data_IF_903184212663
#
_entry.id   IF_903184212663
#
_cell.length_a   1.000
_cell.length_b   1.000
_cell.length_c   1.000
_cell.angle_alpha   90.00
_cell.angle_beta   90.00
_cell.angle_gamma   90.00
#
_symmetry.space_group_name_H-M   'P 1'
#
loop_
_entity.id
_entity.type
_entity.pdbx_description
1 polymer ?
#
# COMPACT_ATOMS: atom_id res chain seq x y z
N UNK A 1 19.39 -11.69 7.85
CA UNK A 1 20.22 -11.13 6.62
C UNK A 1 20.58 -12.40 5.63
N UNK A 2 21.10 -13.62 6.36
CA UNK A 2 21.29 -14.88 5.82
C UNK A 2 20.01 -15.75 5.22
N UNK A 3 19.64 -15.83 6.47
CA UNK A 3 17.76 -16.39 6.18
C UNK A 3 17.22 -15.48 4.92
N UNK A 4 16.74 -14.09 5.08
CA UNK A 4 16.59 -13.48 3.75
C UNK A 4 16.69 -13.99 2.31
N UNK A 5 18.34 -14.18 2.48
CA UNK A 5 18.48 -14.32 0.92
C UNK A 5 18.14 -15.82 0.45
N UNK A 6 17.82 -16.94 1.79
CA UNK A 6 17.57 -18.38 1.45
C UNK A 6 16.14 -18.55 1.34
N UNK A 7 15.47 -17.23 1.73
CA UNK A 7 14.15 -17.03 1.38
C UNK A 7 13.46 -16.65 0.44
N UNK A 8 13.92 -15.83 -0.38
CA UNK A 8 14.23 -14.73 -1.42
C UNK A 8 15.67 -14.92 -2.33
N UNK A 9 16.17 -15.76 -3.04
CA UNK A 9 16.63 -16.22 -3.62
C UNK A 9 16.96 -15.38 -5.05
N UNK A 10 15.81 -15.13 -5.67
CA UNK A 10 16.01 -14.68 -6.80
C UNK A 10 15.60 -13.42 -6.98
N UNK A 11 14.95 -12.44 -5.56
CA UNK A 11 14.57 -11.06 -5.26
C UNK A 11 14.51 -10.63 -4.52
N UNK A 12 15.92 -10.90 -3.31
CA UNK A 12 15.63 -10.29 -2.36
C UNK A 12 17.15 -8.92 -2.50
N UNK A 13 17.31 -8.84 -3.67
CA UNK A 13 18.23 -7.63 -4.15
C UNK A 13 17.43 -6.57 -4.39
N UNK A 14 16.40 -6.85 -5.37
CA UNK A 14 15.07 -6.04 -5.64
C UNK A 14 14.40 -5.68 -4.71
N UNK A 15 13.94 -6.25 -3.60
CA UNK A 15 13.43 -6.39 -1.94
C UNK A 15 14.24 -4.69 -1.62
N UNK A 16 15.86 -4.97 -1.24
CA UNK A 16 16.77 -4.15 -0.19
C UNK A 16 16.60 -3.21 -1.25
N UNK A 17 16.71 -2.98 -3.11
CA UNK A 17 16.67 -1.96 -3.83
C UNK A 17 15.42 -1.17 -3.65
N UNK A 18 14.37 -1.80 -3.65
CA UNK A 18 13.11 -1.15 -3.28
C UNK A 18 12.71 -0.59 -1.83
N UNK A 19 13.50 -1.39 -0.72
CA UNK A 19 13.55 -0.98 0.64
C UNK A 19 14.50 0.72 0.66
N UNK A 20 15.54 0.73 -0.01
CA UNK A 20 16.58 2.02 -0.57
C UNK A 20 16.26 2.67 -0.96
N UNK A 21 15.39 2.93 -2.16
CA UNK A 21 14.60 3.67 -3.29
C UNK A 21 13.62 4.55 -1.92
N UNK A 22 12.78 3.43 -1.39
CA UNK A 22 11.86 4.44 -0.53
C UNK A 22 12.24 5.13 0.71
N UNK A 23 13.38 4.48 1.48
CA UNK A 23 14.32 5.13 2.19
C UNK A 23 14.45 6.81 1.68
N UNK A 24 14.75 6.47 0.38
CA UNK A 24 16.03 7.77 -0.29
C UNK A 24 14.77 8.67 -0.85
N UNK A 25 13.33 8.57 -1.21
CA UNK A 25 12.39 9.27 -0.94
C UNK A 25 11.91 9.65 -0.21
N UNK A 26 11.63 9.32 0.87
CA UNK A 26 11.02 9.82 2.56
C UNK A 26 12.15 11.06 3.21
N UNK A 27 13.56 11.14 2.18
CA UNK A 27 14.42 12.43 2.80
C UNK A 27 14.38 13.56 1.68
N UNK A 28 13.81 13.52 1.06
CA UNK A 28 13.63 14.98 0.00
C UNK A 28 12.36 15.51 -0.14
N UNK A 29 12.38 16.73 -0.11
CA UNK A 29 10.62 16.96 -0.27
C UNK A 29 9.63 17.08 -1.62
N UNK A 30 9.13 15.58 -1.43
CA UNK A 30 8.33 15.61 -2.87
C UNK A 30 7.37 16.69 -2.89
N UNK A 31 7.23 17.34 -4.58
CA UNK A 31 5.38 17.50 -4.68
C UNK A 31 4.34 16.62 -4.68
N UNK A 32 3.17 17.04 -4.34
CA UNK A 32 2.23 16.65 -4.18
C UNK A 32 2.05 15.82 -5.52
N UNK A 33 2.16 15.82 -6.63
CA UNK A 33 1.94 14.86 -7.89
C UNK A 33 3.16 14.22 -7.84
N UNK A 34 4.42 14.02 -7.15
CA UNK A 34 5.43 13.57 -7.17
C UNK A 34 5.36 12.26 -6.57
N UNK A 35 4.36 12.83 -4.83
CA UNK A 35 3.90 11.66 -3.95
C UNK A 35 3.04 10.94 -5.00
N UNK A 36 2.12 11.65 -5.22
CA UNK A 36 0.78 10.52 -6.69
C UNK A 36 1.18 9.80 -6.83
N UNK A 37 2.39 10.19 -7.61
CA UNK A 37 2.67 9.29 -9.17
C UNK A 37 3.28 8.34 -8.36
N UNK A 38 4.40 8.81 -7.05
CA UNK A 38 5.17 7.51 -6.25
C UNK A 38 3.88 6.36 -5.75
N UNK A 39 2.71 6.91 -5.52
CA UNK A 39 1.84 5.90 -5.21
C UNK A 39 1.00 5.06 -6.22
N UNK A 40 0.41 5.98 -7.19
CA UNK A 40 0.27 5.10 -8.41
C UNK A 40 1.18 4.20 -8.71
N UNK A 41 2.39 4.26 -8.72
CA UNK A 41 3.47 3.27 -9.06
C UNK A 41 3.42 2.08 -8.10
N UNK A 42 3.45 2.21 -6.88
CA UNK A 42 3.80 1.45 -5.78
C UNK A 42 1.72 0.38 -6.36
N UNK A 43 0.87 1.30 -6.51
CA UNK A 43 0.07 0.36 -6.49
C UNK A 43 -0.27 -0.53 -7.64
N UNK A 44 0.16 -0.14 -8.64
CA UNK A 44 0.18 -0.73 -10.11
C UNK A 44 1.70 -1.82 -9.95
N UNK A 45 2.72 -1.96 -9.22
CA UNK A 45 3.64 -3.17 -8.55
C UNK A 45 2.81 -3.46 -7.90
N UNK A 46 2.17 -3.50 -6.89
CA UNK A 46 1.33 -4.52 -6.02
C UNK A 46 0.35 -5.19 -6.77
N UNK A 47 -0.53 -5.01 -7.57
CA UNK A 47 -1.30 -5.06 -8.07
C UNK A 47 -0.72 -6.21 -9.21
N UNK A 48 0.57 -5.87 -9.73
CA UNK A 48 1.11 -7.41 -10.93
C UNK A 48 1.67 -8.21 -9.67
N UNK A 49 2.01 -7.81 -8.36
CA UNK A 49 2.44 -8.94 -7.41
C UNK A 49 1.11 -10.04 -7.51
N UNK A 50 0.44 -9.40 -7.07
CA UNK A 50 -1.10 -9.90 -6.85
C UNK A 50 -1.68 -10.84 -8.05
N UNK A 51 -1.36 -10.53 -9.03
CA UNK A 51 -1.58 -11.49 -10.42
C UNK A 51 -0.42 -12.30 -10.40
N UNK A 52 0.69 -12.48 -9.88
CA UNK A 52 1.95 -13.33 -10.08
C UNK A 52 1.15 -14.34 -8.78
N UNK A 53 0.92 -13.89 -7.52
CA UNK A 53 0.12 -14.61 -7.00
C UNK A 53 -0.98 -16.09 -7.05
N UNK A 54 -1.53 -16.21 -8.46
CA UNK A 54 -2.42 -17.00 -8.91
C UNK A 54 -1.48 -18.81 -8.86
N UNK A 55 -0.79 -19.00 -8.32
CA UNK A 55 -0.47 -20.03 -7.82
C UNK A 55 -0.50 -20.60 -6.25
N UNK A 56 -2.16 -20.57 -6.59
CA UNK A 56 -2.92 -21.08 -5.17
C UNK A 56 -3.15 -19.94 -4.18
N UNK A 57 -3.05 -18.65 -4.08
CA UNK A 57 -3.10 -17.64 -3.01
C UNK A 57 -4.48 -16.37 -3.70
N UNK A 58 -5.11 -16.17 -2.75
CA UNK A 58 -5.84 -15.00 -3.37
C UNK A 58 -5.80 -13.95 -2.51
N UNK A 59 -6.21 -12.63 -2.54
CA UNK A 59 -5.62 -11.57 -1.45
C UNK A 59 -7.01 -9.88 -2.21
N UNK A 60 -7.23 -9.89 -0.83
CA UNK A 60 -8.01 -8.23 -1.27
C UNK A 60 -6.87 -7.10 -0.26
N UNK A 61 -6.96 -6.07 -0.47
CA UNK A 61 -5.71 -5.22 -0.54
C UNK A 61 -6.42 -4.00 -0.47
N UNK A 62 -6.41 -2.93 0.24
CA UNK A 62 -6.82 -1.75 0.50
C UNK A 62 -5.43 -0.81 1.36
N UNK A 63 -5.08 0.13 0.56
CA UNK A 63 -4.01 1.01 0.16
C UNK A 63 -4.88 2.83 0.36
N UNK A 64 -3.94 3.42 1.40
CA UNK A 64 -4.05 4.96 1.43
C UNK A 64 -3.05 5.55 1.58
N UNK A 65 -3.01 7.12 1.35
CA UNK A 65 -1.54 8.11 1.98
C UNK A 65 -1.73 7.82 3.36
N UNK A 66 -1.08 8.30 4.09
CA UNK A 66 -0.55 8.91 5.08
C UNK A 66 -0.77 10.44 5.46
N UNK A 67 -0.67 11.22 4.78
CA UNK A 67 -0.55 12.64 4.79
C UNK A 67 -1.61 13.41 4.91
N UNK A 68 -2.45 13.44 5.60
CA UNK A 68 -3.46 13.87 5.96
C UNK A 68 -4.25 14.87 4.97
N UNK A 69 -3.41 15.86 4.81
CA UNK A 69 -3.64 17.01 4.09
C UNK A 69 -3.31 17.40 2.23
N UNK A 70 -2.36 16.23 2.34
CA UNK A 70 -1.95 16.23 0.94
C UNK A 70 -2.77 14.77 0.27
N UNK A 71 -3.16 13.88 0.87
CA UNK A 71 -3.23 12.46 0.75
C UNK A 71 -4.91 12.16 0.28
N UNK A 72 -5.66 12.94 0.46
CA UNK A 72 -7.05 12.89 0.63
C UNK A 72 -7.66 12.04 -0.29
N UNK A 73 -7.04 12.46 -1.85
CA UNK A 73 -7.31 11.67 -3.01
C UNK A 73 -7.06 10.38 -2.98
N UNK A 74 -5.88 9.76 -2.62
CA UNK A 74 -5.41 8.59 -2.29
C UNK A 74 -5.47 7.81 -1.77
N UNK A 75 -6.10 6.72 -2.47
CA UNK A 75 -6.81 5.46 -1.76
C UNK A 75 -6.91 4.42 -3.17
N UNK A 76 -6.63 3.03 -3.15
CA UNK A 76 -6.77 2.24 -3.72
C UNK A 76 -7.13 0.54 -3.38
N UNK A 77 -8.09 0.24 -4.12
CA UNK A 77 -8.40 -1.39 -3.32
C UNK A 77 -8.18 -2.13 -4.80
N UNK A 78 -7.77 -3.28 -4.29
CA UNK A 78 -7.20 -4.36 -5.15
C UNK A 78 -7.61 -6.22 -4.88
N UNK A 79 -8.60 -6.26 -5.95
CA UNK A 79 -8.59 -8.04 -5.13
C UNK A 79 -7.97 -8.95 -6.29
N UNK A 80 -7.91 -10.04 -6.31
CA UNK A 80 -7.52 -11.57 -6.85
C UNK A 80 -9.30 -11.81 -7.36
N UNK A 81 -9.10 -12.66 -8.15
CA UNK A 81 -10.44 -12.76 -8.57
C UNK A 81 -11.41 -13.96 -7.84
N UNK A 82 -10.89 -15.19 -6.80
CA UNK A 82 -11.48 -15.39 -6.05
C UNK A 82 -11.55 -14.58 -4.56
N UNK A 83 -11.16 -13.54 -4.57
CA UNK A 83 -11.65 -12.07 -2.95
C UNK A 83 -12.22 -11.50 -4.04
N UNK A 84 -12.82 -11.34 -4.98
CA UNK A 84 -13.47 -10.45 -5.64
C UNK A 84 -14.74 -10.07 -4.89
N UNK A 85 -15.22 -8.68 -4.57
CA UNK A 85 -16.57 -8.06 -3.73
C UNK A 85 -16.39 -8.46 -2.36
N UNK A 86 -14.75 -9.18 -1.74
CA UNK A 86 -14.65 -9.27 -0.26
C UNK A 86 -15.60 -8.12 0.33
N UNK A 87 -14.94 -6.90 0.31
CA UNK A 87 -15.43 -5.55 0.98
C UNK A 87 -16.31 -5.67 1.09
N UNK A 88 -17.38 -5.68 0.02
CA UNK A 88 -18.75 -5.56 -0.05
C UNK A 88 -19.52 -6.55 0.20
N UNK A 89 -18.75 -7.63 0.21
CA UNK A 89 -19.96 -8.82 1.02
C UNK A 89 -19.96 -9.49 2.26
N UNK A 90 -18.60 -9.11 2.94
CA UNK A 90 -18.46 -9.57 4.02
C UNK A 90 -17.94 -8.13 5.12
N UNK A 91 -17.43 -7.24 4.58
CA UNK A 91 -17.29 -5.75 5.75
C UNK A 91 -18.73 -5.17 5.29
N UNK A 92 -19.85 -5.25 4.07
CA UNK A 92 -20.67 -4.24 3.86
C UNK A 92 -20.39 -3.01 3.38
N UNK A 93 -18.62 -2.60 3.12
CA UNK A 93 -18.27 -1.63 2.80
C UNK A 93 -17.75 -1.88 0.88
N UNK A 94 -18.47 -0.82 0.11
CA UNK A 94 -17.70 -0.26 -1.03
C UNK A 94 -16.64 -0.29 -1.32
N UNK A 95 -15.88 0.13 -1.85
CA UNK A 95 -14.35 0.11 -2.19
C UNK A 95 -14.00 1.76 -1.89
N UNK A 96 -15.45 2.53 -1.96
CA UNK A 96 -14.92 4.02 -1.44
C UNK A 96 -15.23 4.32 -0.17
N UNK A 97 -16.19 3.29 0.64
CA UNK A 97 -16.37 3.04 2.13
C UNK A 97 -15.08 2.35 2.85
N UNK A 98 -14.36 1.28 2.37
CA UNK A 98 -13.45 0.79 2.81
C UNK A 98 -12.40 1.91 2.64
N UNK A 99 -12.23 2.61 1.29
CA UNK A 99 -10.85 3.34 1.76
C UNK A 99 -11.34 4.56 2.86
N UNK A 100 -12.53 4.57 2.62
CA UNK A 100 -12.79 5.38 3.52
C UNK A 100 -12.49 5.61 5.45
N UNK A 101 -12.92 3.80 5.77
CA UNK A 101 -12.65 3.41 6.87
C UNK A 101 -11.24 3.26 7.06
N UNK A 102 -10.21 3.05 6.23
CA UNK A 102 -8.60 2.76 6.27
C UNK A 102 -8.14 4.46 6.50
N UNK A 103 -8.83 5.15 5.44
CA UNK A 103 -7.97 6.48 5.78
C UNK A 103 -8.35 7.41 7.35
N UNK A 104 -9.31 7.19 7.51
CA UNK A 104 -9.79 7.49 8.84
C UNK A 104 -8.93 6.79 10.00
N UNK A 105 -8.56 5.45 10.02
CA UNK A 105 -8.02 5.10 10.81
C UNK A 105 -6.46 5.62 10.50
N UNK A 106 -5.70 5.68 9.53
CA UNK A 106 -4.47 5.86 9.64
C UNK A 106 -4.34 7.24 10.02
N UNK A 107 -5.21 8.59 9.71
CA UNK A 107 -5.35 9.63 9.84
C UNK A 107 -5.47 9.55 11.06
N UNK A 108 -6.62 8.85 11.78
CA UNK A 108 -6.39 9.26 13.71
C UNK A 108 -5.12 9.08 14.48
N UNK A 109 -4.62 8.33 13.57
CA UNK A 109 -3.63 7.31 14.20
C UNK A 109 -2.04 8.79 13.94
N UNK A 110 -1.69 9.02 12.59
CA UNK A 110 -0.65 10.03 12.37
C UNK A 110 -1.20 11.45 12.94
N UNK A 111 -2.18 11.37 13.29
CA UNK A 111 -2.40 12.91 14.40
C UNK A 111 -2.17 12.63 15.47
N UNK A 112 -2.82 11.64 16.03
CA UNK A 112 -2.25 11.34 17.42
C UNK A 112 -0.78 11.41 17.59
N UNK A 113 0.31 10.99 17.06
CA UNK A 113 1.71 10.62 16.99
C UNK A 113 2.25 12.27 16.58
N UNK A 114 1.53 12.78 16.14
CA UNK A 114 1.98 14.07 16.05
C UNK A 114 1.68 15.21 17.65
N UNK A 115 0.45 14.85 17.79
CA UNK A 115 0.11 15.59 19.43
C UNK A 115 1.22 15.12 20.53
N UNK A 116 1.41 13.88 20.56
CA UNK A 116 2.69 13.32 21.67
C UNK A 116 4.41 13.76 21.39
N UNK A 117 4.56 14.60 20.82
CA UNK A 117 5.75 15.36 20.31
C UNK A 117 5.92 16.63 20.75
#
# INVERSE_FOLDING_TARGET
YKHFKITYPDSYQDILNTYKELDMLSDAPQTITQHTQTFQKLTRRVGSIMSDLMQGFEAALVMCGNIVNEDASLGHVHMTPGASGFFERHCQASDHVIIGHMKAHVYNTMSLATVEQ
#
